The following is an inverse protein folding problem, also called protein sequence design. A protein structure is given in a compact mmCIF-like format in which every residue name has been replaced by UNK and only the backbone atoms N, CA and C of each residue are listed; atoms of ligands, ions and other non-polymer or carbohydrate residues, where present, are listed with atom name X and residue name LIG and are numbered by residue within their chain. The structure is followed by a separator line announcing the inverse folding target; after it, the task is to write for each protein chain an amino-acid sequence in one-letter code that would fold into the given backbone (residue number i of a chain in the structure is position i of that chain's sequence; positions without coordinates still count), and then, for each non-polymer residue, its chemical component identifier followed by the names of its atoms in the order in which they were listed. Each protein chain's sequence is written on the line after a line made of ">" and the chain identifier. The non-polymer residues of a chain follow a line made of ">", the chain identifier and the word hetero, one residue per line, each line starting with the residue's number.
data_IF_144558853089
#
_entry.id   IF_144558853089
#
_cell.length_a   1.000
_cell.length_b   1.000
_cell.length_c   1.000
_cell.angle_alpha   90.00
_cell.angle_beta   90.00
_cell.angle_gamma   90.00
#
_symmetry.space_group_name_H-M   'P 1'
#
loop_
_entity.id
_entity.type
_entity.pdbx_description
1 polymer ?
#
# COMPACT_ATOMS: atom_id res chain seq x y z
N UNK A 1 -16.48 -27.70 -7.13
CA UNK A 1 -15.34 -26.51 -6.73
C UNK A 1 -16.34 -25.68 -6.10
N UNK A 2 -16.25 -25.65 -4.44
CA UNK A 2 -17.31 -24.44 -3.83
C UNK A 2 -17.20 -23.38 -4.46
N UNK A 3 -17.88 -22.76 -4.71
CA UNK A 3 -17.84 -21.55 -4.79
C UNK A 3 -17.18 -20.49 -3.30
N UNK A 4 -16.25 -19.72 -3.74
CA UNK A 4 -15.52 -19.20 -2.67
C UNK A 4 -16.66 -18.03 -2.49
N UNK A 5 -17.37 -17.61 -1.31
CA UNK A 5 -17.98 -17.06 -1.18
C UNK A 5 -17.29 -15.66 -1.65
N UNK A 6 -17.64 -14.51 -2.44
CA UNK A 6 -17.09 -13.62 -2.64
C UNK A 6 -17.97 -12.83 -2.26
N UNK A 7 -17.76 -11.29 -1.51
CA UNK A 7 -18.30 -10.42 -1.43
C UNK A 7 -18.82 -9.81 -2.59
N UNK A 8 -20.40 -9.31 -2.84
CA UNK A 8 -20.27 -8.07 -3.98
C UNK A 8 -20.17 -6.81 -3.50
N UNK A 9 -19.32 -6.19 -4.78
CA UNK A 9 -18.88 -5.05 -4.34
C UNK A 9 -19.80 -3.81 -3.44
N UNK A 10 -20.90 -3.98 -3.45
CA UNK A 10 -21.54 -2.72 -2.59
C UNK A 10 -21.51 -3.32 -1.32
N UNK A 11 -21.28 -5.04 -0.82
CA UNK A 11 -20.69 -5.78 -0.04
C UNK A 11 -19.86 -5.43 0.55
N UNK A 12 -18.69 -5.31 -0.29
CA UNK A 12 -17.44 -5.42 0.18
C UNK A 12 -16.67 -4.15 0.38
N UNK A 13 -17.76 -3.09 -0.12
CA UNK A 13 -17.22 -1.45 0.64
C UNK A 13 -17.71 -1.68 2.24
N UNK A 14 -18.77 -1.99 2.54
CA UNK A 14 -19.86 -2.60 4.04
C UNK A 14 -19.05 -3.02 5.13
N UNK A 15 -17.75 -4.26 4.65
CA UNK A 15 -17.29 -5.51 5.06
C UNK A 15 -16.56 -4.38 5.95
N UNK A 16 -15.87 -5.10 7.11
CA UNK A 16 -14.94 -5.08 7.92
C UNK A 16 -13.30 -4.81 7.28
N UNK A 17 -12.47 -3.52 7.55
CA UNK A 17 -11.03 -3.80 6.77
C UNK A 17 -10.43 -3.26 8.08
N UNK A 18 -9.28 -4.11 7.59
CA UNK A 18 -8.07 -3.81 8.60
C UNK A 18 -7.58 -2.53 8.20
N UNK A 19 -7.38 -1.57 9.30
CA UNK A 19 -6.95 -0.17 9.53
C UNK A 19 -5.59 -0.02 8.97
N UNK A 20 -5.56 -0.41 7.68
CA UNK A 20 -4.22 -0.07 6.84
C UNK A 20 -4.46 0.45 6.14
N UNK A 21 -3.70 1.91 5.61
CA UNK A 21 -3.77 2.24 4.17
C UNK A 21 -2.35 2.47 3.76
N UNK A 22 -2.83 2.35 2.18
CA UNK A 22 -1.45 2.17 1.21
C UNK A 22 -1.17 3.48 1.01
N UNK A 23 -0.14 4.25 0.54
CA UNK A 23 0.51 5.59 0.10
C UNK A 23 1.46 5.25 -0.64
N UNK A 24 0.96 5.65 -2.09
CA UNK A 24 1.85 5.70 -2.79
C UNK A 24 2.26 6.76 -3.48
N UNK A 25 4.17 7.20 -3.17
CA UNK A 25 4.39 8.17 -3.94
C UNK A 25 5.29 8.20 -4.89
N UNK A 26 4.21 9.04 -5.75
CA UNK A 26 5.06 9.39 -6.93
C UNK A 26 5.11 7.85 -8.14
N UNK A 27 4.17 6.92 -8.03
CA UNK A 27 4.34 5.73 -8.50
C UNK A 27 4.16 5.75 -9.96
N UNK A 28 4.64 5.71 -11.07
CA UNK A 28 4.12 5.90 -12.37
C UNK A 28 3.65 4.63 -13.18
N UNK A 29 3.64 3.74 -12.80
CA UNK A 29 3.21 2.71 -13.59
C UNK A 29 1.86 2.52 -13.41
N UNK A 30 0.83 2.25 -14.57
CA UNK A 30 -0.59 2.62 -14.09
C UNK A 30 -0.76 1.15 -14.11
N UNK A 31 -0.19 -0.26 -14.29
CA UNK A 31 -0.21 -1.06 -13.86
C UNK A 31 -0.17 -1.55 -12.58
N UNK A 32 1.31 -1.47 -12.14
CA UNK A 32 1.47 -1.17 -10.97
C UNK A 32 0.25 -0.29 -9.80
N UNK A 33 -0.15 0.61 -10.60
CA UNK A 33 -1.71 1.27 -9.06
C UNK A 33 -2.76 0.20 -9.49
N UNK A 34 -3.07 -0.26 -10.28
CA UNK A 34 -4.20 -1.34 -10.51
C UNK A 34 -3.66 -2.75 -10.00
N UNK A 35 -2.59 -3.05 -9.61
CA UNK A 35 -2.42 -4.66 -9.37
C UNK A 35 -2.43 -3.91 -7.77
N UNK A 36 -2.26 -3.01 -7.33
CA UNK A 36 -1.83 -2.51 -6.07
C UNK A 36 -3.53 -2.52 -5.61
N UNK A 37 -4.38 -1.94 -5.89
CA UNK A 37 -5.60 -1.69 -6.26
C UNK A 37 -6.25 -3.29 -5.72
N UNK A 38 -6.00 -4.22 -6.63
CA UNK A 38 -6.56 -5.41 -6.66
C UNK A 38 -5.74 -6.44 -5.43
N UNK A 39 -4.59 -5.70 -4.83
CA UNK A 39 -4.09 -6.89 -3.64
C UNK A 39 -4.45 -6.08 -2.09
N UNK A 40 -4.93 -4.64 -2.15
CA UNK A 40 -5.20 -4.11 -1.14
C UNK A 40 -6.75 -4.60 -0.54
N UNK A 41 -7.61 -5.06 -1.86
CA UNK A 41 -8.78 -5.77 -1.55
C UNK A 41 -8.60 -6.95 -1.15
N UNK A 42 -8.29 -7.89 -1.98
CA UNK A 42 -7.46 -9.29 -1.17
C UNK A 42 -7.29 -9.47 0.02
N UNK A 43 -6.66 -8.07 0.35
CA UNK A 43 -6.26 -8.06 2.13
C UNK A 43 -6.86 -7.22 3.00
N UNK A 44 -8.46 -6.81 2.40
CA UNK A 44 -9.35 -6.12 3.03
C UNK A 44 -8.92 -4.65 3.51
N UNK A 45 -7.84 -3.93 2.98
CA UNK A 45 -6.62 -2.49 3.53
C UNK A 45 -7.96 -1.24 3.24
N UNK A 46 -7.90 -0.59 4.37
CA UNK A 46 -8.80 0.77 4.10
C UNK A 46 -8.73 1.08 3.07
N UNK A 47 -7.95 1.91 2.57
CA UNK A 47 -7.70 2.95 1.63
C UNK A 47 -6.27 2.89 1.32
N UNK A 48 -6.37 3.70 -0.19
CA UNK A 48 -5.23 3.68 -0.96
C UNK A 48 -5.17 5.38 -1.00
N UNK A 49 -3.96 6.14 -0.92
CA UNK A 49 -3.66 7.65 -0.98
C UNK A 49 -2.75 7.18 -2.37
N UNK A 50 -3.20 8.05 -3.13
CA UNK A 50 -2.47 8.21 -4.37
C UNK A 50 -1.54 9.74 -4.37
N UNK A 51 -0.18 9.78 -4.43
CA UNK A 51 0.10 11.17 -4.25
C UNK A 51 1.33 11.53 -5.74
N UNK A 52 0.81 12.95 -5.71
CA UNK A 52 1.87 13.53 -6.82
C UNK A 52 1.69 12.86 -8.24
N UNK A 53 2.31 12.47 -8.21
CA UNK A 53 2.07 12.09 -10.31
C UNK A 53 1.16 10.25 -10.39
N UNK A 54 1.22 9.73 -9.14
CA UNK A 54 0.37 8.91 -8.91
C UNK A 54 -0.47 8.77 -10.01
N UNK A 55 -0.62 7.84 -10.71
CA UNK A 55 -2.41 7.92 -11.86
C UNK A 55 -3.15 7.65 -11.17
N UNK A 56 -4.57 7.87 -11.28
CA UNK A 56 -5.89 7.92 -10.82
C UNK A 56 -6.83 7.24 -11.27
N UNK A 57 -7.54 6.37 -11.10
CA UNK A 57 -9.01 5.89 -11.55
C UNK A 57 -10.06 6.96 -12.20
N UNK A 58 -10.45 6.90 -13.17
CA UNK A 58 -10.52 5.65 -14.12
C UNK A 58 -9.97 6.01 -15.02
N UNK A 59 -9.00 5.09 -15.14
CA UNK A 59 -8.35 4.75 -16.21
C UNK A 59 -7.86 3.21 -16.91
N UNK A 60 -7.98 3.11 -18.20
CA UNK A 60 -7.72 1.88 -18.89
C UNK A 60 -6.99 0.89 -18.25
N UNK A 61 -5.72 1.37 -18.24
CA UNK A 61 -4.79 0.39 -17.75
C UNK A 61 -4.61 0.21 -16.22
N UNK A 62 -5.31 0.70 -15.51
CA UNK A 62 -5.05 0.66 -14.02
C UNK A 62 -6.70 -0.68 -13.85
N UNK A 63 -7.63 -0.43 -14.95
CA UNK A 63 -8.55 -1.42 -14.82
C UNK A 63 -8.02 -2.49 -15.40
N UNK A 64 -7.68 -2.61 -16.45
CA UNK A 64 -6.73 -3.90 -16.49
C UNK A 64 -6.41 -5.04 -15.48
N UNK A 65 -5.58 -4.30 -14.31
CA UNK A 65 -5.26 -4.74 -13.51
C UNK A 65 -5.93 -5.15 -12.10
N UNK A 66 -6.57 -3.78 -11.74
CA UNK A 66 -7.33 -3.53 -10.54
C UNK A 66 -8.93 -4.42 -10.46
N UNK A 67 -8.98 -5.28 -11.82
CA UNK A 67 -9.99 -6.13 -12.30
C UNK A 67 -11.65 -5.78 -11.16
N UNK A 68 -11.97 -4.06 -10.97
CA UNK A 68 -13.01 -4.08 -10.40
C UNK A 68 -12.87 -3.32 -9.35
N UNK A 69 -11.23 -3.61 -8.84
CA UNK A 69 -11.10 -3.15 -6.74
C UNK A 69 -10.84 -1.85 -7.04
N UNK A 70 -11.23 -0.70 -8.20
CA UNK A 70 -11.08 0.62 -7.55
C UNK A 70 -12.78 0.89 -6.85
N UNK A 71 -13.52 -0.11 -7.13
CA UNK A 71 -14.36 0.45 -7.20
C UNK A 71 -15.41 0.22 -5.93
N UNK A 72 -14.14 -1.22 -4.88
CA UNK A 72 -14.44 -1.71 -4.03
C UNK A 72 -13.66 -1.00 -2.71
N UNK A 73 -11.97 -0.54 -3.23
CA UNK A 73 -11.46 -0.02 -1.82
C UNK A 73 -11.58 1.47 -2.30
N UNK A 74 -11.54 1.96 -0.91
CA UNK A 74 -11.51 3.50 -1.32
C UNK A 74 -10.62 4.21 -1.54
N UNK A 75 -10.18 5.25 -2.13
CA UNK A 75 -8.95 6.04 -2.56
C UNK A 75 -8.91 7.46 -2.94
N UNK A 76 -8.19 8.33 -2.74
CA UNK A 76 -7.89 9.82 -2.51
C UNK A 76 -6.71 10.26 -3.04
N UNK A 77 -6.55 11.26 -3.99
CA UNK A 77 -5.51 12.18 -4.26
C UNK A 77 -5.32 13.10 -3.50
N UNK A 78 -3.64 13.14 -3.33
CA UNK A 78 -2.60 14.37 -2.69
C UNK A 78 -2.09 14.95 -4.01
N UNK A 79 -1.86 16.41 -3.42
CA UNK A 79 -0.89 16.79 -4.42
C UNK A 79 0.50 15.86 -4.12
N UNK A 80 1.21 16.21 -3.42
CA UNK A 80 2.56 15.11 -2.70
C UNK A 80 1.98 14.34 -1.17
N UNK A 81 2.77 13.49 -1.12
CA UNK A 81 3.33 12.76 -0.07
C UNK A 81 2.97 12.80 1.32
N UNK A 82 3.88 14.12 1.59
CA UNK A 82 3.28 15.02 3.28
C UNK A 82 2.21 15.19 3.60
N UNK A 83 1.13 15.71 1.96
CA UNK A 83 -0.04 16.03 2.57
C UNK A 83 -0.91 14.54 2.90
N UNK A 84 -0.32 13.49 2.25
CA UNK A 84 -1.25 11.92 2.60
C UNK A 84 -0.77 11.56 3.60
N UNK A 85 0.71 11.78 4.38
CA UNK A 85 1.10 11.55 5.29
C UNK A 85 0.44 12.34 6.97
N UNK A 86 0.25 13.51 6.54
CA UNK A 86 -0.49 14.11 7.72
C UNK A 86 -1.91 14.29 7.97
N UNK A 87 -2.35 13.96 6.57
CA UNK A 87 -3.84 13.01 6.61
C UNK A 87 -4.16 11.71 7.33
N UNK A 88 -2.71 10.73 7.23
CA UNK A 88 -3.41 9.49 7.72
C UNK A 88 -3.11 9.83 9.17
N UNK A 89 -1.82 10.69 9.41
CA UNK A 89 -1.43 10.83 11.01
C UNK A 89 -2.64 11.40 12.24
N UNK A 90 -3.51 12.14 10.95
CA UNK A 90 -4.95 13.26 11.95
C UNK A 90 -5.41 12.20 12.37
N UNK A 91 -5.60 11.02 11.63
CA UNK A 91 -6.60 10.04 11.74
C UNK A 91 -5.65 9.14 12.64
N UNK A 92 -4.73 9.16 13.01
CA UNK A 92 -4.41 8.40 14.21
C UNK A 92 -3.38 6.98 13.91
N UNK A 93 -3.12 7.21 12.65
CA UNK A 93 -1.89 6.26 11.73
C UNK A 93 -0.38 6.46 12.48
N UNK A 94 0.14 5.56 12.26
CA UNK A 94 1.61 5.04 12.54
C UNK A 94 2.21 5.41 10.82
N UNK A 95 3.05 6.26 10.46
CA UNK A 95 3.49 5.78 9.21
C UNK A 95 4.84 5.12 9.01
N UNK A 96 4.62 4.19 8.40
CA UNK A 96 5.94 3.31 7.78
C UNK A 96 6.25 2.99 6.72
N UNK A 97 7.53 3.45 6.22
CA UNK A 97 8.34 3.76 4.95
C UNK A 97 8.23 1.89 4.69
N UNK A 98 7.88 1.97 3.72
CA UNK A 98 8.41 0.29 3.27
C UNK A 98 9.42 0.29 2.07
N UNK A 99 11.16 0.75 2.42
CA UNK A 99 12.03 0.64 1.63
C UNK A 99 13.43 0.12 2.39
N UNK A 100 14.59 -0.37 2.04
CA UNK A 100 16.00 -0.63 1.95
C UNK A 100 16.71 0.44 2.65
N UNK A 101 16.34 1.27 3.76
CA UNK A 101 17.50 2.10 4.16
C UNK A 101 17.92 2.22 5.46
N UNK A 102 19.15 2.78 5.75
CA UNK A 102 20.28 2.96 6.76
C UNK A 102 19.67 2.06 8.36
N UNK A 103 18.31 2.20 8.63
CA UNK A 103 17.58 2.46 9.96
C UNK A 103 16.19 1.33 9.47
N UNK A 104 16.21 0.52 9.06
CA UNK A 104 15.53 0.08 8.70
C UNK A 104 15.03 -1.06 9.41
N UNK A 105 14.30 -2.12 9.66
CA UNK A 105 14.46 -3.16 10.21
C UNK A 105 13.49 -4.29 9.47
N UNK A 106 14.03 -5.34 9.93
CA UNK A 106 12.85 -6.49 8.65
C UNK A 106 11.45 -6.73 8.90
N UNK A 107 10.58 -6.56 8.05
CA UNK A 107 9.39 -6.60 8.18
C UNK A 107 9.32 -8.01 8.89
N UNK A 108 10.25 -9.46 8.94
CA UNK A 108 9.83 -10.20 10.02
C UNK A 108 9.88 -10.15 11.14
N UNK A 109 9.89 -8.97 11.50
CA UNK A 109 10.28 -8.28 13.15
C UNK A 109 9.40 -7.28 13.84
N UNK A 110 8.37 -7.35 12.46
CA UNK A 110 7.31 -6.48 12.68
C UNK A 110 6.45 -7.19 14.15
N UNK A 111 5.32 -6.22 14.82
CA UNK A 111 4.86 -6.88 15.62
C UNK A 111 3.75 -5.90 15.21
N UNK A 112 2.67 -6.15 14.62
CA UNK A 112 1.26 -5.47 14.44
C UNK A 112 0.20 -5.67 15.24
N UNK A 113 -0.13 -5.07 16.16
CA UNK A 113 -1.30 -5.62 16.99
C UNK A 113 -2.54 -4.81 16.44
N UNK A 114 -2.71 -4.77 15.10
CA UNK A 114 -4.14 -4.48 14.56
C UNK A 114 -3.91 -3.04 14.64
N UNK A 115 -2.93 -2.05 15.00
CA UNK A 115 -2.91 -0.33 14.97
C UNK A 115 -3.05 0.23 13.87
N UNK A 116 -3.37 1.25 13.74
CA UNK A 116 -3.61 1.90 12.21
C UNK A 116 -2.10 2.16 11.83
N UNK A 117 -2.17 1.41 10.75
CA UNK A 117 -0.75 1.57 10.18
C UNK A 117 -0.90 2.24 8.51
N UNK A 118 0.01 3.24 7.78
CA UNK A 118 0.02 3.65 6.98
C UNK A 118 1.29 3.33 6.37
N UNK A 119 1.35 2.52 5.10
CA UNK A 119 2.78 2.07 4.74
C UNK A 119 2.52 2.83 3.16
N UNK A 120 3.70 3.41 2.74
CA UNK A 120 4.36 4.41 2.07
C UNK A 120 5.48 3.83 0.97
N UNK A 121 4.41 3.38 -0.10
CA UNK A 121 5.45 2.92 -1.29
C UNK A 121 5.98 3.61 -1.91
N UNK A 122 7.51 4.15 -2.60
CA UNK A 122 8.31 4.81 -3.51
C UNK A 122 8.19 4.63 -4.88
N UNK A 123 8.16 5.53 -5.32
CA UNK A 123 8.98 5.63 -6.99
C UNK A 123 9.42 4.39 -7.64
N UNK A 124 8.90 3.81 -8.49
CA UNK A 124 9.93 2.26 -8.71
C UNK A 124 11.45 2.68 -9.25
N UNK A 125 12.19 3.77 -9.76
CA UNK A 125 13.22 4.36 -9.71
C UNK A 125 13.94 4.82 -8.78
N UNK A 126 13.67 6.20 -7.78
CA UNK A 126 14.09 6.66 -7.02
C UNK A 126 13.75 5.91 -5.49
N UNK A 127 12.71 5.01 -5.48
CA UNK A 127 11.91 4.40 -3.82
C UNK A 127 11.89 5.85 -3.36
N UNK A 128 11.77 5.55 -1.67
CA UNK A 128 11.07 6.47 -0.93
C UNK A 128 11.70 7.76 -0.77
N UNK A 129 11.59 8.95 -0.64
CA UNK A 129 11.81 9.92 -0.60
C UNK A 129 12.63 10.04 0.31
N UNK A 130 13.86 10.18 0.66
CA UNK A 130 14.62 10.21 2.41
C UNK A 130 13.91 10.98 3.49
N UNK A 131 13.67 12.56 3.21
CA UNK A 131 12.54 13.29 4.09
C UNK A 131 11.43 12.72 4.34
N UNK A 132 11.07 12.13 3.71
CA UNK A 132 9.74 10.79 4.34
C UNK A 132 10.03 9.80 5.07
N UNK A 133 10.97 9.10 4.63
CA UNK A 133 11.72 8.25 5.46
C UNK A 133 12.07 8.99 6.60
N UNK A 134 12.93 10.10 7.13
CA UNK A 134 13.08 10.65 8.31
C UNK A 134 12.20 11.28 9.16
N UNK A 135 10.53 11.20 8.33
CA UNK A 135 9.10 11.89 9.29
C UNK A 135 8.44 9.94 9.82
N UNK A 136 8.66 9.51 9.28
CA UNK A 136 8.10 8.26 9.25
C UNK A 136 8.15 7.77 10.69
N UNK A 137 7.08 7.06 11.35
CA UNK A 137 7.48 6.18 12.45
C UNK A 137 8.37 5.34 12.48
N UNK A 138 8.08 4.43 11.22
CA UNK A 138 9.88 3.31 11.11
C UNK A 138 9.79 2.90 9.45
N UNK A 139 10.77 2.60 9.12
CA UNK A 139 11.12 2.15 7.65
C UNK A 139 11.13 0.79 8.40
N UNK A 140 10.49 -0.59 7.44
CA UNK A 140 10.62 -1.93 7.04
C UNK A 140 11.05 -2.00 5.63
N UNK A 141 11.78 -3.21 5.85
CA UNK A 141 12.56 -3.52 4.37
C UNK A 141 11.25 -5.23 4.69
N UNK A 142 11.55 -5.91 3.24
CA UNK A 142 11.80 -7.09 3.03
C UNK A 142 12.83 -7.67 2.98
N UNK A 143 13.25 -8.49 3.69
CA UNK A 143 14.38 -9.26 3.05
C UNK A 143 14.75 -10.19 2.02
N UNK A 144 15.93 -9.97 1.09
CA UNK A 144 16.40 -10.27 0.12
C UNK A 144 17.79 -10.79 -0.26
N UNK A 145 17.87 -12.14 -0.31
CA UNK A 145 18.83 -12.51 -0.71
C UNK A 145 19.35 -12.33 -2.07
N UNK A 146 18.78 -12.46 -3.17
CA UNK A 146 19.19 -12.20 -4.48
C UNK A 146 20.09 -11.23 -4.97
N UNK A 147 20.59 -11.03 -6.21
CA UNK A 147 21.18 -10.58 -6.86
C UNK A 147 20.65 -9.27 -7.21
N UNK A 148 19.13 -8.82 -7.47
CA UNK A 148 18.23 -7.60 -7.24
C UNK A 148 18.06 -7.15 -6.07
N UNK A 149 18.10 -5.49 -5.97
CA UNK A 149 17.60 -4.90 -5.02
C UNK A 149 16.65 -4.44 -4.79
N UNK A 150 15.54 -4.77 -5.35
CA UNK A 150 14.01 -4.54 -5.44
C UNK A 150 13.05 -5.74 -5.76
N UNK A 151 12.03 -5.54 -5.35
CA UNK A 151 10.78 -5.92 -5.39
C UNK A 151 9.92 -5.17 -6.63
N UNK A 152 8.71 -6.07 -7.20
CA UNK A 152 7.87 -4.93 -8.11
C UNK A 152 6.95 -4.35 -6.66
N UNK A 153 6.44 -3.29 -7.17
CA UNK A 153 5.82 -2.42 -5.93
C UNK A 153 4.80 -3.76 -5.47
N UNK A 154 3.57 -3.97 -6.50
CA UNK A 154 2.67 -4.48 -6.03
C UNK A 154 3.33 -6.03 -5.27
N UNK A 155 4.20 -6.84 -5.83
CA UNK A 155 4.48 -8.08 -4.93
C UNK A 155 5.45 -7.15 -3.44
N UNK A 156 5.95 -6.51 -3.32
CA UNK A 156 5.86 -5.68 -2.06
C UNK A 156 5.20 -5.90 -1.47
N UNK A 157 4.02 -4.79 -1.62
CA UNK A 157 2.66 -4.75 -1.05
C UNK A 157 1.85 -6.01 -0.32
N UNK A 158 2.02 -6.65 -1.31
CA UNK A 158 1.70 -8.43 -1.24
C UNK A 158 2.35 -8.95 -0.21
N UNK A 159 3.65 -8.99 0.18
CA UNK A 159 4.26 -9.83 0.67
C UNK A 159 4.35 -8.81 2.39
N UNK A 160 4.06 -7.42 2.36
CA UNK A 160 3.71 -6.81 3.50
C UNK A 160 2.70 -7.00 4.23
N UNK A 161 1.49 -6.99 3.30
CA UNK A 161 0.03 -7.21 4.06
C UNK A 161 -0.18 -8.20 4.44
N UNK A 162 0.81 -9.64 3.79
CA UNK A 162 0.18 -11.08 4.41
C UNK A 162 1.10 -10.73 5.62
N UNK A 163 2.03 -10.32 5.87
CA UNK A 163 2.76 -10.51 7.05
C UNK A 163 1.67 -10.01 8.21
N UNK A 164 1.80 -8.52 7.39
CA UNK A 164 1.04 -7.81 8.52
C UNK A 164 -0.49 -8.94 9.24
N UNK A 165 -1.35 -8.91 8.20
CA UNK A 165 -2.72 -9.46 8.48
C UNK A 165 -3.19 -11.53 8.61
N UNK A 166 -1.73 -12.03 8.73
CA UNK A 166 -1.53 -13.39 8.71
C UNK A 166 -1.74 -13.65 10.71
N UNK A 167 -2.67 -14.56 10.76
CA UNK A 167 -3.00 -15.20 12.04
C UNK A 167 -2.23 -16.55 12.17
#
# INVERSE_FOLDING_TARGET
>A
MEELQRLAPGEAKKAEKHRIIIILDDVRSMHNVGSVFRTADAFAAEAIYLCGYTPVPPHRDIHKTALGATETVSWKHFPGVMEAVNAARERGYKIYAVEQAHKSFSLAKIDWNNEPIALIFGNEVSGVNEEVIKTSDACIEIPQWGAKHSLNISVSLGVVLWELVRE
#
